data_IF_170886196214
#
_entry.id   IF_170886196214
#
_cell.length_a   1.000
_cell.length_b   1.000
_cell.length_c   1.000
_cell.angle_alpha   90.00
_cell.angle_beta   90.00
_cell.angle_gamma   90.00
#
_symmetry.space_group_name_H-M   'P 1'
#
loop_
_entity.id
_entity.type
_entity.pdbx_description
1 polymer ?
#
# COMPACT_ATOMS: atom_id res chain seq x y z
N UNK A 1 -16.05 -16.40 28.16
CA UNK A 1 -14.92 -16.12 27.84
C UNK A 1 -14.32 -15.08 26.71
N UNK A 2 -13.51 -14.58 27.06
CA UNK A 2 -12.64 -13.81 25.93
C UNK A 2 -11.69 -13.95 25.35
N UNK A 3 -11.54 -14.21 23.80
CA UNK A 3 -11.12 -15.01 23.03
C UNK A 3 -9.78 -13.37 23.15
N UNK A 4 -9.03 -13.39 23.40
CA UNK A 4 -7.50 -12.85 23.29
C UNK A 4 -6.97 -13.30 21.30
N UNK A 5 -6.80 -12.28 20.99
CA UNK A 5 -6.17 -12.12 19.31
C UNK A 5 -4.68 -11.68 19.92
N UNK A 6 -3.39 -12.79 18.71
CA UNK A 6 -2.00 -12.56 18.75
C UNK A 6 -2.06 -11.15 18.38
N UNK A 7 -0.79 -10.38 18.39
CA UNK A 7 -1.07 -8.96 18.13
C UNK A 7 -0.28 -8.91 16.81
N UNK A 8 -0.47 -10.21 16.13
CA UNK A 8 0.27 -10.06 14.92
C UNK A 8 -0.72 -10.78 13.88
N UNK A 9 -2.46 -11.36 14.44
CA UNK A 9 -3.22 -11.64 13.60
C UNK A 9 -4.47 -11.28 13.22
N UNK A 10 -4.53 -11.38 12.25
CA UNK A 10 -5.60 -10.48 11.28
C UNK A 10 -6.98 -11.76 11.05
N UNK A 11 -8.26 -11.71 11.30
CA UNK A 11 -8.99 -12.63 11.47
C UNK A 11 -9.48 -12.02 9.75
N UNK A 12 -9.29 -11.56 8.71
CA UNK A 12 -9.68 -11.42 7.26
C UNK A 12 -10.85 -10.10 7.65
N UNK A 13 -11.94 -10.65 6.38
CA UNK A 13 -12.70 -9.43 6.10
C UNK A 13 -14.48 -9.48 6.28
N UNK A 14 -13.99 -10.78 6.67
CA UNK A 14 -15.66 -11.18 7.61
C UNK A 14 -15.95 -11.01 8.90
N UNK A 15 -14.58 -10.44 9.68
CA UNK A 15 -14.84 -10.24 10.94
C UNK A 15 -13.95 -8.70 10.72
N UNK A 16 -14.65 -7.43 10.97
CA UNK A 16 -13.87 -5.97 10.77
C UNK A 16 -12.65 -5.80 9.90
N UNK A 17 -13.16 -5.58 8.80
CA UNK A 17 -12.15 -5.64 7.72
C UNK A 17 -10.88 -4.28 8.10
N UNK A 18 -11.63 -3.68 8.54
CA UNK A 18 -10.95 -1.67 9.52
C UNK A 18 -10.04 -1.98 9.92
N UNK A 19 -10.00 -3.29 11.20
CA UNK A 19 -8.79 -3.74 11.77
C UNK A 19 -7.63 -4.04 11.21
N UNK A 20 -7.60 -4.08 9.78
CA UNK A 20 -6.46 -4.51 9.49
C UNK A 20 -5.67 -3.16 8.87
N UNK A 21 -6.16 -1.37 9.42
CA UNK A 21 -5.26 -0.48 9.63
C UNK A 21 -4.79 -0.26 11.26
N UNK A 22 -5.20 -1.11 11.98
CA UNK A 22 -4.04 -1.96 13.14
C UNK A 22 -2.88 -2.26 12.92
N UNK A 23 -2.31 -2.88 12.02
CA UNK A 23 -0.97 -3.52 11.27
C UNK A 23 0.15 -2.03 10.19
N UNK A 24 -0.70 -0.89 10.33
CA UNK A 24 -0.13 0.13 9.13
C UNK A 24 0.48 0.84 10.96
N UNK A 25 2.36 0.84 10.66
CA UNK A 25 2.62 1.19 11.88
C UNK A 25 3.77 2.60 11.23
N UNK A 26 3.41 3.65 11.01
CA UNK A 26 3.72 4.47 10.56
C UNK A 26 5.27 5.10 11.00
N UNK A 27 5.05 4.99 12.27
CA UNK A 27 6.00 5.15 13.39
C UNK A 27 7.19 4.04 14.08
N UNK A 28 7.12 2.87 13.07
CA UNK A 28 8.00 1.81 13.24
C UNK A 28 9.29 2.14 12.80
N UNK A 29 10.98 1.55 13.58
CA UNK A 29 12.09 2.25 13.54
C UNK A 29 12.67 2.37 11.80
N UNK A 30 12.18 1.11 11.30
CA UNK A 30 12.56 0.58 10.33
C UNK A 30 11.70 2.06 9.20
N UNK A 31 10.77 2.12 9.75
CA UNK A 31 10.03 3.38 8.69
C UNK A 31 10.84 4.40 8.31
N UNK A 32 11.22 4.72 9.24
CA UNK A 32 11.88 5.96 9.45
C UNK A 32 13.37 6.23 8.14
N UNK A 33 13.85 4.52 8.51
CA UNK A 33 15.25 4.30 7.35
C UNK A 33 14.62 4.41 6.06
N UNK A 34 13.82 3.48 5.48
CA UNK A 34 13.11 3.72 4.67
C UNK A 34 12.58 5.13 3.87
N UNK A 35 11.99 5.79 5.00
CA UNK A 35 11.77 7.59 4.45
C UNK A 35 13.04 8.05 4.11
N UNK A 36 14.28 7.85 4.93
CA UNK A 36 15.34 8.54 4.35
C UNK A 36 15.92 8.17 3.46
N UNK A 37 15.96 7.10 2.76
CA UNK A 37 16.04 6.26 1.49
C UNK A 37 15.49 6.92 0.58
N UNK A 38 14.11 7.05 0.04
CA UNK A 38 13.25 7.85 -0.35
C UNK A 38 13.13 8.93 -0.52
N UNK A 39 13.66 9.71 0.69
CA UNK A 39 14.58 11.35 0.09
C UNK A 39 15.44 11.01 -0.33
N UNK A 40 16.35 10.37 -0.47
CA UNK A 40 17.82 10.57 -1.53
C UNK A 40 17.70 10.26 -2.73
N UNK A 41 16.41 9.29 -3.01
CA UNK A 41 15.91 9.36 -4.40
C UNK A 41 15.07 10.19 -5.04
N UNK A 42 14.27 10.98 -4.08
CA UNK A 42 13.70 12.04 -4.45
C UNK A 42 14.29 13.29 -5.02
N UNK A 43 15.54 13.04 -4.11
CA UNK A 43 16.50 14.37 -4.18
C UNK A 43 17.01 13.99 -5.85
N UNK A 44 17.81 13.08 -5.91
CA UNK A 44 18.51 12.48 -7.36
C UNK A 44 17.47 13.19 -8.48
N UNK A 45 15.99 12.41 -8.26
CA UNK A 45 15.08 13.07 -9.49
C UNK A 45 14.67 14.25 -9.99
N UNK A 46 14.99 14.97 -8.50
CA UNK A 46 14.03 16.25 -8.74
C UNK A 46 14.86 17.48 -8.30
N UNK A 47 16.32 17.13 -7.17
CA UNK A 47 17.44 18.01 -6.94
C UNK A 47 16.23 18.36 -5.80
N UNK A 48 15.22 18.12 -4.97
CA UNK A 48 14.79 18.41 -3.86
C UNK A 48 14.48 17.10 -3.33
N UNK A 49 14.80 16.68 -1.99
CA UNK A 49 14.76 15.85 -1.04
C UNK A 49 12.90 15.80 -0.26
N UNK A 50 12.64 17.37 -0.13
CA UNK A 50 11.33 17.19 0.61
C UNK A 50 10.48 15.69 0.77
N UNK A 51 10.19 15.18 1.21
CA UNK A 51 8.91 14.73 1.69
C UNK A 51 7.95 15.93 2.33
N UNK A 52 7.15 16.64 1.63
CA UNK A 52 6.44 18.14 2.12
C UNK A 52 4.89 17.22 1.63
N UNK A 53 4.84 16.36 1.29
CA UNK A 53 3.04 15.82 1.10
C UNK A 53 2.46 16.45 -0.18
N UNK A 54 1.23 16.82 0.38
CA UNK A 54 0.11 17.71 -0.69
C UNK A 54 0.64 19.39 -0.45
N UNK A 55 1.77 19.74 0.08
CA UNK A 55 2.16 21.13 0.62
C UNK A 55 2.52 21.88 -0.39
N UNK A 56 3.02 21.35 -1.65
CA UNK A 56 2.79 21.94 -3.57
C UNK A 56 1.71 21.99 -4.31
N UNK A 57 0.98 21.42 -3.16
CA UNK A 57 -0.48 21.37 -4.42
C UNK A 57 0.03 20.58 -5.98
N UNK A 58 0.78 19.86 -6.27
CA UNK A 58 0.87 19.15 -7.47
C UNK A 58 1.24 17.81 -7.03
N UNK A 59 0.38 17.19 -8.09
CA UNK A 59 0.13 15.38 -7.99
C UNK A 59 1.09 14.94 -8.42
N UNK A 60 1.22 15.81 -9.56
CA UNK A 60 3.10 15.34 -10.27
C UNK A 60 3.78 14.91 -9.22
N UNK A 61 4.21 15.76 -8.11
CA UNK A 61 5.05 15.80 -7.06
C UNK A 61 4.83 14.93 -5.87
N UNK A 62 3.41 14.64 -5.61
CA UNK A 62 3.09 13.46 -4.78
C UNK A 62 3.36 12.09 -5.37
N UNK A 63 2.60 12.28 -6.56
CA UNK A 63 3.52 10.73 -7.67
C UNK A 63 4.90 10.70 -7.30
N UNK A 64 5.84 11.13 -7.39
CA UNK A 64 6.98 11.32 -7.39
C UNK A 64 7.82 11.05 -5.89
N UNK A 65 7.11 11.31 -4.68
CA UNK A 65 7.38 10.82 -3.34
C UNK A 65 6.74 9.91 -3.19
N UNK A 66 5.93 8.84 -3.68
CA UNK A 66 5.27 7.78 -3.59
C UNK A 66 5.75 6.98 -4.89
N UNK A 67 6.53 7.43 -5.52
CA UNK A 67 7.50 6.51 -6.53
C UNK A 67 8.82 6.17 -5.40
N UNK A 68 9.38 7.42 -4.94
CA UNK A 68 10.53 7.26 -4.14
C UNK A 68 10.36 6.14 -3.34
N UNK A 69 9.61 6.34 -2.04
CA UNK A 69 8.89 4.86 -1.20
C UNK A 69 9.29 3.72 -1.74
N UNK A 70 8.76 3.71 -3.41
CA UNK A 70 8.51 2.52 -3.91
C UNK A 70 10.13 2.22 -4.08
N UNK A 71 10.57 2.86 -4.68
CA UNK A 71 12.10 2.30 -5.10
C UNK A 71 13.33 1.83 -3.94
N UNK A 72 12.57 2.98 -2.67
CA UNK A 72 13.19 2.79 -1.22
C UNK A 72 13.26 1.12 -0.91
N UNK A 73 12.13 0.51 -1.08
CA UNK A 73 11.77 -1.02 -1.00
C UNK A 73 12.16 -1.73 -1.77
N UNK A 74 12.14 -1.13 -3.63
CA UNK A 74 12.49 -2.48 -4.16
C UNK A 74 14.08 -2.72 -3.88
N UNK A 75 15.07 -1.45 -3.31
CA UNK A 75 16.36 -1.94 -2.74
C UNK A 75 16.11 -2.75 -1.52
N UNK A 76 15.35 -3.14 -1.23
CA UNK A 76 15.48 -4.35 0.14
C UNK A 76 15.89 -5.36 -0.22
N UNK A 77 15.61 -6.03 -1.58
CA UNK A 77 15.77 -7.23 -2.29
C UNK A 77 14.59 -8.36 -1.04
N UNK A 78 13.18 -8.11 -0.76
CA UNK A 78 12.28 -8.84 -0.20
C UNK A 78 11.87 -9.95 -0.70
N UNK A 79 11.74 -11.04 -0.49
CA UNK A 79 11.11 -12.22 -0.91
C UNK A 79 9.63 -12.35 -1.23
N UNK A 80 9.52 -12.60 -2.15
CA UNK A 80 7.39 -12.76 -2.12
C UNK A 80 7.46 -14.34 -1.49
N UNK A 81 6.60 -14.06 -0.43
CA UNK A 81 5.82 -15.34 0.01
C UNK A 81 4.29 -15.40 -0.12
N UNK A 82 4.14 -16.62 -0.79
CA UNK A 82 2.39 -16.56 -1.36
C UNK A 82 1.63 -16.97 -0.01
N UNK A 83 0.53 -16.04 0.10
CA UNK A 83 -0.13 -15.84 1.44
C UNK A 83 -0.69 -17.45 1.31
N UNK A 84 -1.70 -17.48 2.87
CA UNK A 84 -2.50 -18.73 2.80
C UNK A 84 -3.70 -18.27 2.28
N UNK A 85 -4.36 -19.52 1.28
CA UNK A 85 -5.66 -19.22 0.39
C UNK A 85 -6.61 -18.82 1.49
N UNK A 86 -7.95 -18.18 0.67
CA UNK A 86 -8.37 -17.09 1.20
C UNK A 86 -7.99 -16.58 2.24
N UNK A 87 -7.06 -16.17 2.25
CA UNK A 87 -6.63 -14.82 3.21
C UNK A 87 -7.00 -13.79 3.49
N UNK A 88 -8.15 -12.89 2.47
CA UNK A 88 -8.79 -11.78 2.53
C UNK A 88 -9.77 -11.91 3.51
N UNK A 89 -10.54 -13.65 3.17
CA UNK A 89 -11.63 -13.79 3.97
C UNK A 89 -11.59 -14.61 5.41
N UNK A 90 -10.37 -15.63 5.64
CA UNK A 90 -10.18 -16.35 6.52
C UNK A 90 -8.70 -15.06 7.45
N UNK A 91 -8.07 -14.53 6.73
CA UNK A 91 -7.21 -14.22 7.58
C UNK A 91 -6.17 -14.72 8.03
N UNK A 92 -5.00 -13.94 8.09
CA UNK A 92 -3.41 -14.70 8.37
C UNK A 92 -3.07 -13.93 9.48
N UNK A 93 -2.01 -14.32 10.03
CA UNK A 93 -0.82 -13.66 10.62
C UNK A 93 0.33 -12.59 9.53
N UNK A 94 0.18 -11.63 10.18
CA UNK A 94 0.95 -10.27 9.51
C UNK A 94 2.11 -10.22 10.20
N UNK A 95 3.59 -9.87 8.96
CA UNK A 95 4.71 -9.57 9.61
C UNK A 95 4.32 -7.91 9.85
N UNK A 96 4.81 -7.09 10.69
CA UNK A 96 5.17 -6.12 11.08
C UNK A 96 6.46 -5.65 10.07
N UNK A 97 6.67 -4.23 9.78
CA UNK A 97 7.16 -3.75 8.78
C UNK A 97 8.87 -4.17 9.25
N UNK A 98 9.71 -3.84 10.51
CA UNK A 98 10.56 -4.55 10.83
C UNK A 98 10.79 -5.87 10.74
N UNK A 99 9.70 -6.80 10.68
CA UNK A 99 9.93 -8.84 10.41
C UNK A 99 10.06 -8.54 9.21
N UNK A 100 9.31 -7.86 8.19
CA UNK A 100 9.23 -7.82 6.56
C UNK A 100 11.32 -7.86 6.24
N UNK A 101 11.44 -6.62 7.07
CA UNK A 101 12.57 -6.25 6.43
C UNK A 101 13.78 -6.99 6.76
N UNK A 102 13.96 -7.57 8.05
CA UNK A 102 14.73 -8.48 9.14
C UNK A 102 14.62 -9.63 8.29
N UNK A 103 13.43 -9.68 7.82
CA UNK A 103 13.46 -11.49 7.43
C UNK A 103 13.40 -11.32 5.86
N UNK A 104 13.41 -10.37 5.32
CA UNK A 104 13.62 -10.14 3.99
C UNK A 104 12.61 -11.07 3.09
N UNK A 105 10.91 -11.11 3.89
CA UNK A 105 10.16 -12.10 3.07
C UNK A 105 9.00 -11.37 3.74
N UNK A 106 7.66 -11.33 2.51
CA UNK A 106 6.55 -10.88 3.34
C UNK A 106 5.33 -11.19 2.14
N UNK A 107 4.22 -11.58 2.26
CA UNK A 107 2.72 -11.72 1.56
C UNK A 107 2.42 -10.37 0.76
N UNK A 108 1.78 -10.50 -0.20
CA UNK A 108 1.09 -9.39 -1.06
C UNK A 108 0.29 -8.38 0.51
N UNK A 109 -0.35 -8.85 1.76
CA UNK A 109 -0.43 -8.20 2.71
C UNK A 109 0.38 -7.48 3.93
N UNK A 110 1.60 -8.40 3.81
CA UNK A 110 2.71 -7.79 4.44
C UNK A 110 3.60 -6.42 3.83
N UNK A 111 3.59 -6.59 2.48
CA UNK A 111 3.83 -5.49 1.73
C UNK A 111 3.47 -4.66 1.19
N UNK A 112 1.94 -4.84 1.04
CA UNK A 112 1.09 -3.66 1.34
C UNK A 112 1.12 -3.15 3.00
N UNK A 113 1.09 -3.42 3.47
CA UNK A 113 0.93 -2.81 4.95
C UNK A 113 2.08 -1.87 5.13
N UNK A 114 3.46 -2.53 4.46
CA UNK A 114 5.04 -2.12 4.50
C UNK A 114 4.63 -0.64 4.01
N UNK A 115 4.89 -0.62 2.65
CA UNK A 115 4.19 0.23 1.77
C UNK A 115 3.18 1.13 2.55
N UNK A 116 1.98 1.19 2.70
CA UNK A 116 1.27 2.39 2.89
C UNK A 116 1.53 2.35 4.75
N UNK A 117 2.00 2.22 5.47
CA UNK A 117 3.13 2.77 6.70
C UNK A 117 4.23 3.72 6.62
N UNK A 118 4.54 3.94 5.63
CA UNK A 118 5.83 4.34 4.81
C UNK A 118 4.61 5.83 3.87
N UNK A 119 4.26 5.67 3.26
CA UNK A 119 3.20 6.55 2.74
C UNK A 119 2.52 7.51 3.84
N UNK A 120 1.70 6.74 4.91
CA UNK A 120 1.15 7.64 5.62
C UNK A 120 2.34 8.52 6.17
N UNK A 121 3.26 7.80 6.73
CA UNK A 121 4.58 8.31 7.82
C UNK A 121 4.94 9.84 7.25
N UNK A 122 4.60 10.04 5.52
CA UNK A 122 5.24 11.39 4.93
C UNK A 122 4.17 11.99 4.76
N UNK A 123 2.59 11.75 5.68
CA UNK A 123 2.13 12.82 4.99
C UNK A 123 0.89 12.36 4.49
N UNK A 124 1.22 11.54 3.24
CA UNK A 124 -0.01 10.69 2.46
C UNK A 124 -1.01 10.15 2.84
N UNK A 125 -2.06 10.06 1.99
CA UNK A 125 -3.31 9.42 2.59
C UNK A 125 -3.18 7.93 1.64
N UNK A 126 -2.57 7.01 2.44
CA UNK A 126 -3.28 5.45 1.87
C UNK A 126 -4.41 4.77 2.15
N UNK A 127 -4.65 3.85 0.52
CA UNK A 127 -5.52 3.41 0.81
C UNK A 127 -5.44 1.92 0.63
N UNK A 128 -6.45 0.78 1.35
CA UNK A 128 -5.85 -0.97 1.41
C UNK A 128 -6.74 -0.70 0.26
N UNK A 129 -6.24 -1.51 -0.98
CA UNK A 129 -7.17 -2.04 -1.83
C UNK A 129 -7.43 -3.78 -1.97
N UNK A 130 -8.59 -4.37 -1.25
CA UNK A 130 -8.66 -5.68 -0.99
C UNK A 130 -9.24 -6.57 -2.31
N UNK A 131 -9.05 -7.58 -2.97
CA UNK A 131 -9.98 -7.88 -3.84
C UNK A 131 -9.88 -9.69 -3.07
N UNK A 132 -10.11 -10.22 -4.20
CA UNK A 132 -10.46 -11.86 -3.95
C UNK A 132 -8.97 -12.44 -4.26
N UNK A 133 -8.47 -12.99 -3.15
CA UNK A 133 -6.96 -13.85 -2.73
C UNK A 133 -5.71 -12.22 -3.43
N UNK A 134 -6.02 -11.17 -3.38
CA UNK A 134 -4.80 -10.21 -3.60
C UNK A 134 -5.65 -9.14 -2.71
N UNK A 135 -4.02 -8.36 -2.33
CA UNK A 135 -4.72 -7.04 -1.54
C UNK A 135 -3.20 -6.13 -2.29
N UNK A 136 -3.41 -4.78 -2.63
CA UNK A 136 -2.63 -3.76 -3.24
C UNK A 136 -2.81 -2.40 -2.75
N UNK A 137 -1.74 -1.47 -2.02
CA UNK A 137 -1.81 -0.12 -2.10
C UNK A 137 -2.79 0.94 -3.22
N UNK A 138 -3.56 2.03 -2.32
CA UNK A 138 -4.30 3.28 -2.93
C UNK A 138 -3.16 4.39 -2.16
N UNK A 139 -2.87 5.27 -3.25
CA UNK A 139 -2.55 6.82 -2.66
C UNK A 139 -3.36 7.48 -3.26
N UNK A 140 -3.72 8.66 -2.29
CA UNK A 140 -4.32 10.22 -2.62
C UNK A 140 -3.25 10.45 -3.70
N UNK A 141 -3.65 11.24 -4.59
CA UNK A 141 -2.73 12.69 -5.21
C UNK A 141 -3.09 14.47 -5.02
N UNK A 142 -4.47 14.24 -4.31
CA UNK A 142 -4.43 15.47 -3.62
C UNK A 142 -4.84 15.02 -2.40
N UNK A 143 -4.70 16.05 -1.61
CA UNK A 143 -5.38 16.19 -0.06
C UNK A 143 -6.88 15.97 0.18
N UNK A 144 -7.16 14.81 -0.14
CA UNK A 144 -8.31 14.30 -0.26
C UNK A 144 -8.52 12.50 0.58
N UNK A 145 -9.71 12.71 1.13
CA UNK A 145 -10.43 11.15 1.42
C UNK A 145 -11.34 10.69 1.65
N UNK A 146 -12.17 9.64 1.55
CA UNK A 146 -12.96 9.04 1.32
C UNK A 146 -13.93 9.26 3.42
N UNK A 147 -15.55 9.77 2.51
CA UNK A 147 -16.12 9.87 3.62
C UNK A 147 -16.01 8.64 5.01
N UNK A 148 -15.86 7.32 4.41
CA UNK A 148 -16.29 6.22 5.02
C UNK A 148 -15.12 5.45 5.25
N UNK A 149 -14.96 4.68 6.01
CA UNK A 149 -13.43 4.09 6.60
C UNK A 149 -13.76 2.44 5.56
N UNK A 150 -14.59 2.33 5.31
CA UNK A 150 -14.58 1.29 4.24
C UNK A 150 -15.59 1.57 3.31
N UNK A 151 -15.33 0.85 2.09
CA UNK A 151 -15.70 1.35 0.78
C UNK A 151 -15.95 0.14 -0.03
N UNK A 152 -17.06 -0.60 -0.09
CA UNK A 152 -17.39 -2.18 -1.00
C UNK A 152 -17.72 -1.64 -2.40
N UNK A 153 -17.93 -0.02 -2.89
CA UNK A 153 -18.46 0.16 -4.05
C UNK A 153 -16.80 0.73 -5.14
N UNK A 154 -16.89 0.13 -5.96
CA UNK A 154 -15.67 0.05 -7.18
C UNK A 154 -15.56 0.78 -7.65
N UNK A 155 -16.68 1.62 -8.65
CA UNK A 155 -17.35 2.70 -9.18
C UNK A 155 -16.40 3.83 -8.79
N UNK A 156 -16.17 3.99 -7.38
CA UNK A 156 -15.82 5.17 -6.21
C UNK A 156 -14.34 5.24 -6.55
N UNK A 157 -13.53 4.29 -6.95
CA UNK A 157 -11.74 4.04 -6.90
C UNK A 157 -12.20 4.10 -8.43
N UNK A 158 -12.74 3.51 -9.33
CA UNK A 158 -12.05 3.49 -10.85
C UNK A 158 -12.45 4.69 -11.51
N UNK A 159 -13.56 5.70 -11.07
CA UNK A 159 -13.76 7.07 -11.72
C UNK A 159 -12.74 7.82 -10.96
N UNK A 160 -11.64 7.68 -10.23
CA UNK A 160 -10.89 8.89 -9.32
C UNK A 160 -9.42 8.05 -10.29
N UNK A 161 -9.47 7.22 -10.83
CA UNK A 161 -8.12 6.46 -11.68
C UNK A 161 -8.24 6.93 -12.94
N UNK A 162 -9.53 7.55 -13.63
CA UNK A 162 -9.95 7.52 -14.38
C UNK A 162 -8.69 8.57 -15.50
N UNK A 163 -8.00 8.69 -16.58
CA UNK A 163 -7.08 9.42 -17.31
C UNK A 163 -8.20 10.66 -17.57
N UNK A 164 -7.10 11.73 -16.68
CA UNK A 164 -7.96 13.22 -16.52
C UNK A 164 -8.40 13.31 -15.55
N UNK A 165 -8.93 12.65 -14.73
CA UNK A 165 -9.06 13.15 -13.01
C UNK A 165 -7.54 12.70 -12.23
N UNK A 166 -7.26 11.87 -12.20
CA UNK A 166 -5.71 11.56 -11.64
C UNK A 166 -5.37 11.75 -10.11
N UNK A 167 -6.74 11.46 -9.63
CA UNK A 167 -7.32 11.94 -7.96
C UNK A 167 -6.62 10.63 -7.40
N UNK A 168 -6.54 9.88 -7.66
CA UNK A 168 -5.66 8.54 -7.11
C UNK A 168 -5.23 7.92 -7.76
N UNK A 169 -4.08 7.32 -7.23
CA UNK A 169 -2.89 6.34 -8.00
C UNK A 169 -3.15 4.42 -7.12
N UNK A 170 -2.61 3.51 -7.87
CA UNK A 170 -2.98 2.15 -7.41
C UNK A 170 -1.59 1.23 -7.31
N UNK A 171 -1.15 0.91 -7.16
CA UNK A 171 0.40 0.32 -6.93
C UNK A 171 0.22 -1.11 -6.43
N UNK A 172 1.27 -2.03 -7.37
CA UNK A 172 0.92 -3.23 -6.62
C UNK A 172 2.49 -3.81 -6.11
N UNK A 173 2.23 -3.33 -5.07
CA UNK A 173 2.83 -3.91 -3.99
C UNK A 173 4.06 -5.29 -3.70
N UNK A 174 3.64 -5.96 -4.73
CA UNK A 174 4.71 -7.43 -4.73
C UNK A 174 5.37 -7.12 -6.18
N UNK A 175 5.46 -5.83 -6.91
CA UNK A 175 6.39 -5.75 -7.50
C UNK A 175 7.78 -4.94 -7.23
N UNK A 176 7.74 -4.53 -6.22
CA UNK A 176 9.02 -4.36 -5.73
C UNK A 176 10.03 -5.52 -5.11
N UNK A 177 9.61 -7.09 -4.77
CA UNK A 177 9.88 -7.80 -4.38
C UNK A 177 11.00 -8.65 -5.44
N UNK A 178 11.91 -9.04 -4.56
CA UNK A 178 13.16 -9.57 -5.43
C UNK A 178 13.13 -10.54 -6.73
N UNK A 179 14.07 -10.09 -7.87
CA UNK A 179 13.56 -11.09 -8.98
C UNK A 179 12.43 -10.43 -10.06
N UNK A 180 11.50 -9.23 -9.25
CA UNK A 180 10.77 -8.66 -9.87
C UNK A 180 11.76 -6.95 -10.64
N UNK A 181 11.46 -6.78 -11.74
CA UNK A 181 12.28 -5.38 -12.11
C UNK A 181 11.05 -4.40 -12.42
N UNK A 182 10.13 -4.29 -12.02
CA UNK A 182 8.96 -3.16 -12.19
C UNK A 182 9.63 -2.13 -11.92
N UNK A 183 9.66 -1.14 -12.72
CA UNK A 183 9.63 0.61 -12.66
C UNK A 183 8.39 0.69 -11.47
N UNK A 184 7.86 1.93 -10.97
CA UNK A 184 6.81 2.39 -10.51
C UNK A 184 5.37 2.22 -11.35
N UNK A 185 5.71 2.85 -12.30
CA UNK A 185 4.77 2.98 -13.24
C UNK A 185 3.98 1.68 -13.80
N UNK A 186 5.07 0.70 -13.83
CA UNK A 186 4.49 -0.73 -14.47
C UNK A 186 3.65 -1.28 -12.92
N UNK A 187 4.47 -1.17 -11.92
CA UNK A 187 3.41 -1.73 -10.92
C UNK A 187 2.11 -0.73 -10.28
N UNK A 188 2.28 0.40 -10.70
CA UNK A 188 0.48 1.08 -11.23
C UNK A 188 0.02 0.49 -12.32
N UNK A 189 0.06 0.41 -13.61
CA UNK A 189 -0.56 -0.60 -14.24
C UNK A 189 -0.63 -1.41 -14.00
N UNK A 190 0.15 -3.06 -13.21
CA UNK A 190 -0.01 -3.77 -12.96
C UNK A 190 -1.64 -4.14 -12.35
N UNK A 191 -1.31 -2.79 -11.02
CA UNK A 191 -2.57 -2.99 -10.55
C UNK A 191 -3.62 -2.50 -10.86
N UNK A 192 -4.07 -1.37 -11.57
CA UNK A 192 -4.92 -0.84 -12.69
C UNK A 192 -5.44 -2.43 -13.12
N UNK A 193 -4.63 -2.98 -14.06
CA UNK A 193 -5.33 -4.18 -14.52
C UNK A 193 -6.42 -5.35 -13.77
N UNK A 194 -5.53 -5.23 -12.54
CA UNK A 194 -5.53 -6.35 -11.74
C UNK A 194 -7.33 -6.14 -11.52
N UNK A 195 -7.66 -4.17 -11.54
CA UNK A 195 -9.02 -3.34 -10.90
C UNK A 195 -10.20 -3.59 -12.21
N UNK A 196 -9.41 -3.81 -13.27
CA UNK A 196 -10.48 -3.88 -14.72
C UNK A 196 -10.42 -5.59 -14.86
N UNK A 197 -10.21 -5.98 -14.38
CA UNK A 197 -10.60 -7.79 -14.58
C UNK A 197 -11.83 -8.00 -13.24
N UNK A 198 -12.94 -7.90 -14.23
CA UNK A 198 -14.53 -7.98 -13.71
C UNK A 198 -14.62 -9.14 -12.71
N UNK A 199 -13.86 -10.29 -12.63
CA UNK A 199 -14.08 -11.58 -11.92
C UNK A 199 -13.77 -11.03 -10.46
N UNK A 200 -12.33 -10.09 -10.54
CA UNK A 200 -11.76 -10.17 -9.36
C UNK A 200 -12.56 -9.09 -8.33
N UNK A 201 -13.07 -7.94 -8.93
CA UNK A 201 -13.64 -6.83 -8.66
C UNK A 201 -15.32 -7.34 -7.77
N UNK A 202 -15.54 -8.54 -7.96
CA UNK A 202 -16.63 -8.69 -7.04
C UNK A 202 -16.83 -8.70 -5.47
N UNK A 203 -15.38 -8.48 -5.12
CA UNK A 203 -14.87 -8.38 -3.82
C UNK A 203 -13.91 -7.35 -3.45
N UNK A 204 -14.17 -5.85 -3.45
CA UNK A 204 -13.62 -4.81 -3.31
C UNK A 204 -13.44 -4.21 -1.46
N UNK A 205 -12.79 -4.00 -0.72
CA UNK A 205 -13.00 -3.40 0.23
C UNK A 205 -11.76 -2.28 -0.03
N UNK A 206 -12.15 -0.83 0.24
CA UNK A 206 -11.42 -0.14 0.46
C UNK A 206 -10.95 0.51 1.78
N UNK A 207 -10.02 0.24 2.29
CA UNK A 207 -9.87 0.65 3.84
C UNK A 207 -9.21 2.11 3.39
N UNK A 208 -9.49 2.58 3.75
CA UNK A 208 -9.11 4.36 4.48
C UNK A 208 -8.51 4.20 5.79
N UNK A 209 -6.87 4.95 5.67
CA UNK A 209 -6.10 4.83 6.73
C UNK A 209 -6.56 6.28 7.52
#
# INVERSE_FOLDING_TARGET
PISALAFDEWHGSVFYPELLTAFVTPNAPIVSVLIKRASEFLKNWTSDPSLDAYQSNDAERVMKQAAAVYAALQEQNITYAVPPASFERAGQRVRLCDMVISQKLGTCLDLTLLYVSCIEAIGLHPVLVLLQGHIFAGVWLQNYTFPDAILDDAAQVTKRLASGVDELIVVECTAFCSGKKFSFDEACDAANAELRDGENVQYLSLIHI
#
